data_IF_948977817176
#
_entry.id   IF_948977817176
#
_cell.length_a   1.000
_cell.length_b   1.000
_cell.length_c   1.000
_cell.angle_alpha   90.00
_cell.angle_beta   90.00
_cell.angle_gamma   90.00
#
_symmetry.space_group_name_H-M   'P 1'
#
loop_
_entity.id
_entity.type
_entity.pdbx_description
1 polymer ?
#
# COMPACT_ATOMS: atom_id res chain seq x y z
N UNK A 1 58.58 -3.38 40.90
CA UNK A 1 56.58 -4.10 41.25
C UNK A 1 56.20 -3.22 40.59
N UNK A 2 55.72 -3.74 39.62
CA UNK A 2 54.95 -2.44 38.15
C UNK A 2 53.79 -3.04 38.38
N UNK A 3 52.65 -2.34 38.45
CA UNK A 3 51.52 -2.65 37.81
C UNK A 3 50.88 -2.51 36.75
N UNK A 4 50.38 -3.43 35.90
CA UNK A 4 50.08 -3.22 34.89
C UNK A 4 48.31 -3.41 35.12
N UNK A 5 47.50 -2.75 34.73
CA UNK A 5 46.20 -2.61 35.02
C UNK A 5 46.17 -3.12 33.26
N UNK A 6 45.24 -4.07 33.09
CA UNK A 6 44.47 -4.97 32.56
C UNK A 6 42.90 -4.36 32.43
N UNK A 7 42.44 -3.21 31.47
CA UNK A 7 41.28 -2.69 31.50
C UNK A 7 40.48 -3.28 31.02
N UNK A 8 39.26 -3.90 31.60
CA UNK A 8 38.04 -4.84 30.80
C UNK A 8 36.95 -3.81 30.35
N UNK A 9 37.26 -3.44 29.39
CA UNK A 9 35.78 -3.15 28.31
C UNK A 9 34.83 -3.99 28.50
N UNK A 10 33.74 -4.09 28.98
CA UNK A 10 32.60 -4.85 29.11
C UNK A 10 31.66 -3.68 27.84
N UNK A 11 31.57 -4.22 26.84
CA UNK A 11 30.51 -3.60 25.80
C UNK A 11 29.30 -3.95 26.08
N UNK A 12 28.37 -3.30 26.91
CA UNK A 12 27.43 -3.05 26.81
C UNK A 12 26.29 -3.13 25.10
N UNK A 13 26.29 -4.32 24.46
CA UNK A 13 25.32 -4.89 23.91
C UNK A 13 23.82 -4.09 23.93
N UNK A 14 23.27 -2.86 23.43
CA UNK A 14 22.03 -2.67 23.33
C UNK A 14 21.61 -2.86 22.21
N UNK A 15 20.89 -4.28 22.52
CA UNK A 15 20.01 -4.87 20.73
C UNK A 15 18.40 -3.52 21.19
N UNK A 16 19.13 -3.02 20.53
CA UNK A 16 17.79 -1.97 20.45
C UNK A 16 17.13 -2.71 19.45
N UNK A 17 16.40 -3.41 19.90
CA UNK A 17 14.76 -4.63 18.50
C UNK A 17 13.98 -3.48 18.76
N UNK A 18 14.31 -2.71 17.34
CA UNK A 18 13.26 -2.00 16.56
C UNK A 18 12.43 -3.11 16.24
N UNK A 19 11.52 -2.93 17.17
CA UNK A 19 10.34 -3.58 16.61
C UNK A 19 9.70 -2.29 15.86
N UNK A 20 9.64 -2.29 14.53
CA UNK A 20 8.69 -1.74 13.47
C UNK A 20 7.37 -1.87 13.91
N UNK A 21 6.92 -1.25 15.23
CA UNK A 21 5.38 -1.31 15.53
C UNK A 21 5.09 -0.54 14.60
N UNK A 22 4.19 -1.19 13.29
CA UNK A 22 3.35 -0.68 12.41
C UNK A 22 2.26 0.55 13.36
N UNK A 23 2.53 1.89 12.57
CA UNK A 23 1.97 3.04 13.18
C UNK A 23 0.31 2.73 12.43
N UNK A 24 -0.49 2.25 13.34
CA UNK A 24 -1.84 2.38 12.79
C UNK A 24 -2.40 3.48 12.39
N UNK A 25 -2.49 4.10 11.28
CA UNK A 25 -3.25 5.47 10.59
C UNK A 25 -4.70 5.32 12.01
N UNK A 26 -4.66 6.23 12.56
CA UNK A 26 -6.26 6.40 12.60
C UNK A 26 -7.30 6.92 11.75
N UNK A 27 -7.58 5.64 11.27
CA UNK A 27 -8.40 5.74 9.83
C UNK A 27 -9.59 6.44 9.92
N UNK A 28 -10.50 7.65 9.59
CA UNK A 28 -11.69 7.83 9.16
C UNK A 28 -12.27 7.32 7.66
N UNK A 29 -12.66 6.39 7.98
CA UNK A 29 -13.08 5.26 6.56
C UNK A 29 -13.78 6.54 5.50
N UNK A 30 -14.57 7.53 6.11
CA UNK A 30 -15.90 8.07 5.55
C UNK A 30 -14.52 9.53 4.59
N UNK A 31 -13.41 9.93 5.30
CA UNK A 31 -12.56 11.15 4.22
C UNK A 31 -11.79 10.25 3.17
N UNK A 32 -11.71 8.73 3.25
CA UNK A 32 -10.88 7.98 2.41
C UNK A 32 -11.60 7.58 1.02
N UNK A 33 -13.00 7.22 1.36
CA UNK A 33 -13.60 6.88 0.20
C UNK A 33 -13.77 7.70 -0.87
N UNK A 34 -13.95 7.00 -2.21
CA UNK A 34 -13.87 8.12 -3.45
C UNK A 34 -13.27 7.32 -4.48
N UNK A 35 -12.51 7.75 -5.62
CA UNK A 35 -11.74 7.70 -6.32
C UNK A 35 -10.10 7.36 -6.34
N UNK A 36 -9.15 6.63 -6.56
CA UNK A 36 -8.08 6.70 -6.39
C UNK A 36 -7.31 6.17 -7.26
N UNK A 37 -6.43 6.76 -8.26
CA UNK A 37 -4.86 6.52 -9.31
C UNK A 37 -3.95 6.05 -8.49
N UNK A 38 -3.52 5.01 -9.00
CA UNK A 38 -2.24 3.91 -8.48
C UNK A 38 -1.03 4.94 -9.48
N UNK A 39 -0.11 5.54 -8.53
CA UNK A 39 1.03 6.02 -9.52
C UNK A 39 2.50 5.00 -9.19
N UNK A 40 2.45 4.57 -8.11
CA UNK A 40 3.75 3.69 -7.67
C UNK A 40 2.98 2.23 -7.35
N UNK A 41 4.10 1.54 -7.45
CA UNK A 41 3.64 -0.10 -6.48
C UNK A 41 5.31 -0.43 -6.08
N UNK A 42 5.73 -1.00 -5.08
CA UNK A 42 7.08 -2.03 -4.84
C UNK A 42 6.34 -2.97 -4.20
N UNK A 43 7.32 -4.25 -4.53
CA UNK A 43 6.95 -5.45 -3.65
C UNK A 43 8.58 -6.34 -3.65
N UNK A 44 9.13 -6.92 -2.70
CA UNK A 44 10.04 -7.67 -2.44
C UNK A 44 10.06 -9.19 -3.28
N UNK A 45 9.10 -9.10 -4.35
CA UNK A 45 8.63 -10.15 -4.70
C UNK A 45 8.49 -10.12 -6.42
N UNK A 46 9.37 -10.55 -7.64
CA UNK A 46 9.02 -10.17 -8.84
C UNK A 46 6.92 -10.57 -9.05
N UNK A 47 6.32 -11.18 -8.67
CA UNK A 47 5.14 -10.98 -8.97
C UNK A 47 4.10 -9.58 -9.59
N UNK A 48 4.26 -9.13 -8.66
CA UNK A 48 4.06 -7.66 -9.72
C UNK A 48 4.52 -7.38 -11.37
N UNK A 49 5.76 -7.73 -11.37
CA UNK A 49 5.84 -7.53 -12.62
C UNK A 49 5.53 -8.90 -13.88
N UNK A 50 4.99 -9.97 -12.69
CA UNK A 50 4.50 -11.12 -13.83
C UNK A 50 2.58 -11.11 -13.49
N UNK A 51 2.38 -9.93 -13.60
CA UNK A 51 0.81 -9.79 -13.13
C UNK A 51 0.25 -9.02 -14.65
N UNK A 52 -0.58 -10.23 -15.16
CA UNK A 52 -1.31 -9.97 -16.23
C UNK A 52 -2.14 -8.58 -16.27
N UNK A 53 -3.13 -8.27 -14.89
CA UNK A 53 -3.94 -7.65 -15.17
C UNK A 53 -3.04 -6.21 -13.82
N UNK A 54 -2.87 -5.15 -14.47
CA UNK A 54 -2.64 -3.93 -13.43
C UNK A 54 -3.01 -2.83 -13.20
N UNK A 55 -3.59 -2.83 -11.47
CA UNK A 55 -4.33 -1.82 -11.39
C UNK A 55 -3.75 -0.26 -11.70
N UNK A 56 -5.23 0.53 -12.21
CA UNK A 56 -4.76 1.84 -12.84
C UNK A 56 -5.14 2.67 -11.87
N UNK A 57 -6.81 2.14 -11.11
CA UNK A 57 -7.30 3.06 -10.13
C UNK A 57 -8.39 2.15 -9.20
N UNK A 58 -8.50 2.88 -8.18
CA UNK A 58 -9.70 2.26 -6.85
C UNK A 58 -10.92 3.02 -7.31
N UNK A 59 -11.90 2.65 -6.50
CA UNK A 59 -13.05 3.42 -6.19
C UNK A 59 -13.57 2.89 -4.62
N UNK A 60 -13.45 3.69 -3.36
CA UNK A 60 -13.85 2.79 -2.39
C UNK A 60 -15.11 3.62 -1.99
N UNK A 61 -15.72 2.64 -1.30
CA UNK A 61 -17.38 2.72 -0.74
C UNK A 61 -17.37 2.26 0.36
N UNK A 62 -18.15 3.11 1.18
CA UNK A 62 -17.95 2.46 2.96
C UNK A 62 -19.62 2.23 3.13
N UNK A 63 -19.91 1.15 4.08
CA UNK A 63 -21.15 1.35 4.62
C UNK A 63 -20.92 0.57 6.15
N UNK A 64 -21.02 1.45 7.04
CA UNK A 64 -20.35 1.04 8.26
C UNK A 64 -19.04 0.50 8.45
N UNK A 65 -18.46 -0.97 8.95
CA UNK A 65 -17.67 -1.84 8.84
C UNK A 65 -16.96 -2.33 7.75
N UNK A 66 -17.85 -2.32 6.64
CA UNK A 66 -17.78 -2.93 5.07
C UNK A 66 -17.17 -1.77 4.16
N UNK A 67 -16.07 -2.29 3.52
CA UNK A 67 -16.04 -1.70 2.44
C UNK A 67 -16.02 -2.52 1.07
N UNK A 68 -16.58 -1.83 -0.34
CA UNK A 68 -16.51 -1.79 -1.52
C UNK A 68 -15.33 -1.23 -2.17
N UNK A 69 -14.30 -1.95 -3.11
CA UNK A 69 -13.32 -1.97 -4.06
C UNK A 69 -13.85 -1.83 -4.73
N UNK A 70 -13.72 -0.91 -5.92
CA UNK A 70 -13.86 -1.16 -7.39
C UNK A 70 -13.13 -0.88 -8.09
N UNK A 71 -11.81 -1.79 -8.26
CA UNK A 71 -10.45 -1.97 -9.38
C UNK A 71 -10.61 -1.84 -10.66
N UNK A 72 -9.86 -0.89 -11.30
CA UNK A 72 -10.06 -0.83 -12.71
C UNK A 72 -8.70 -0.87 -13.39
N UNK A 73 -8.51 -1.95 -13.97
CA UNK A 73 -7.01 -2.99 -14.73
C UNK A 73 -7.23 -2.76 -16.23
N UNK A 74 -5.74 -2.17 -16.55
CA UNK A 74 -5.77 -2.26 -17.75
C UNK A 74 -4.88 -3.73 -17.86
N UNK A 75 -5.88 -4.03 -19.17
CA UNK A 75 -5.59 -6.39 -19.43
C UNK A 75 -5.45 -6.02 -20.94
N UNK A 76 -4.34 -6.43 -21.15
CA UNK A 76 -3.80 -5.56 -22.95
C UNK A 76 -4.36 -4.32 -23.61
N UNK A 77 -4.67 -3.59 -23.10
CA UNK A 77 -4.83 -2.69 -23.51
C UNK A 77 -6.47 -2.49 -23.70
N UNK A 78 -7.14 -2.95 -22.82
CA UNK A 78 -8.96 -3.31 -22.78
C UNK A 78 -8.49 -2.84 -21.46
N UNK A 79 -9.99 -1.63 -20.95
CA UNK A 79 -10.26 -1.82 -19.44
C UNK A 79 -11.09 -2.58 -18.72
N UNK A 80 -10.73 -3.27 -17.63
CA UNK A 80 -11.65 -3.87 -17.09
C UNK A 80 -11.48 -4.07 -15.52
N UNK A 81 -12.92 -3.52 -15.05
CA UNK A 81 -13.28 -3.62 -13.74
C UNK A 81 -13.67 -4.50 -12.93
N UNK A 82 -13.53 -4.94 -11.59
CA UNK A 82 -13.66 -5.64 -10.83
C UNK A 82 -13.96 -5.10 -9.76
N UNK A 83 -15.22 -5.81 -8.87
CA UNK A 83 -15.52 -5.63 -7.76
C UNK A 83 -15.16 -6.15 -6.39
N UNK A 84 -15.06 -5.67 -5.71
CA UNK A 84 -14.69 -6.96 -3.94
C UNK A 84 -15.23 -5.97 -2.81
N UNK A 85 -16.07 -6.76 -2.35
CA UNK A 85 -16.23 -6.44 -0.82
C UNK A 85 -15.47 -6.65 0.23
N UNK A 86 -15.21 -5.94 0.94
CA UNK A 86 -14.33 -6.50 2.43
C UNK A 86 -14.92 -5.87 3.70
N UNK A 87 -14.15 -6.44 4.80
CA UNK A 87 -14.50 -5.56 5.84
C UNK A 87 -13.59 -5.30 7.05
N UNK A 88 -13.82 -4.73 7.89
CA UNK A 88 -12.79 -3.96 8.41
C UNK A 88 -12.49 -5.40 10.26
N UNK A 89 -11.65 -5.52 10.38
CA UNK A 89 -11.35 -6.25 11.40
C UNK A 89 -10.81 -5.89 12.56
N UNK A 90 -10.14 -5.94 13.58
CA UNK A 90 -9.73 -6.27 14.74
C UNK A 90 -8.87 -4.73 14.87
N UNK A 91 -8.12 -4.91 13.74
CA UNK A 91 -7.20 -3.56 13.41
C UNK A 91 -7.40 -2.09 12.80
N UNK A 92 -7.57 -1.09 13.31
CA UNK A 92 -8.49 -0.10 12.27
C UNK A 92 -7.27 0.29 11.13
N UNK A 93 -8.04 0.47 9.88
CA UNK A 93 -7.74 0.39 8.45
C UNK A 93 -6.72 -0.92 8.29
N UNK A 94 -7.43 -2.33 8.53
CA UNK A 94 -7.24 -3.45 8.14
C UNK A 94 -8.66 -3.60 7.35
N UNK A 95 -8.41 -4.09 6.03
CA UNK A 95 -9.90 -4.68 5.84
C UNK A 95 -9.37 -6.35 4.98
N UNK A 96 -10.00 -7.31 5.34
CA UNK A 96 -10.59 -8.36 5.20
C UNK A 96 -10.93 -8.95 3.73
N UNK A 97 -10.73 -9.37 2.66
CA UNK A 97 -11.18 -9.95 1.73
C UNK A 97 -11.07 -11.60 0.95
N UNK A 98 -12.55 -11.64 0.47
CA UNK A 98 -12.43 -13.42 0.07
C UNK A 98 -11.17 -13.40 -0.31
N UNK A 99 -11.06 -15.10 -0.07
CA UNK A 99 -9.29 -15.26 -0.84
C UNK A 99 -7.73 -15.25 0.50
N UNK A 100 -7.96 -14.72 1.85
CA UNK A 100 -7.59 -14.31 2.10
C UNK A 100 -6.54 -13.18 1.83
N UNK A 101 -7.36 -12.53 1.18
CA UNK A 101 -6.66 -10.59 0.56
C UNK A 101 -6.69 -9.71 2.31
N UNK A 102 -6.13 -9.02 2.46
CA UNK A 102 -6.22 -7.86 3.27
C UNK A 102 -5.38 -6.69 2.23
N UNK A 103 -5.80 -5.60 3.06
CA UNK A 103 -5.60 -4.06 2.32
C UNK A 103 -5.53 -3.41 3.57
N UNK A 104 -4.18 -2.76 3.78
CA UNK A 104 -3.73 -2.25 5.20
C UNK A 104 -3.62 -0.53 4.47
N UNK A 105 -4.31 0.23 5.27
CA UNK A 105 -4.27 1.63 5.18
C UNK A 105 -2.87 1.93 5.80
N UNK A 106 -1.80 2.26 5.40
CA UNK A 106 -0.32 2.56 5.79
C UNK A 106 -0.17 3.91 6.53
N UNK A 107 -0.81 5.06 5.38
CA UNK A 107 -0.50 6.48 5.57
C UNK A 107 -1.72 7.12 4.16
N UNK A 108 -2.59 8.19 5.12
CA UNK A 108 -3.00 8.52 3.89
C UNK A 108 -3.45 10.48 4.47
N UNK A 109 -3.15 11.62 3.99
CA UNK A 109 -4.01 12.63 3.88
C UNK A 109 -5.07 12.81 3.69
N UNK A 110 -5.65 12.10 3.12
CA UNK A 110 -7.37 12.23 2.49
C UNK A 110 -7.10 12.70 1.45
N UNK A 111 -6.98 13.76 1.14
CA UNK A 111 -7.11 14.63 -0.03
C UNK A 111 -5.98 14.35 -1.20
N UNK A 112 -5.03 14.10 -0.94
CA UNK A 112 -3.94 14.21 -2.08
C UNK A 112 -3.13 12.98 -2.68
N UNK A 113 -3.78 11.99 -1.19
CA UNK A 113 -2.43 11.04 -1.71
C UNK A 113 -3.18 9.64 -0.34
N UNK A 114 -2.77 8.26 -0.69
CA UNK A 114 -3.04 7.18 0.01
C UNK A 114 -1.94 6.01 -0.09
N UNK A 115 -1.04 5.67 1.35
CA UNK A 115 -0.24 4.30 0.85
C UNK A 115 -0.69 3.53 0.87
N UNK A 116 -1.32 2.22 0.55
CA UNK A 116 -1.80 1.00 1.03
C UNK A 116 -0.84 0.13 1.03
N UNK A 117 -0.65 -1.03 2.06
CA UNK A 117 -0.28 -2.60 1.87
C UNK A 117 -1.21 -3.43 1.61
N UNK A 118 -1.31 -4.14 0.61
CA UNK A 118 -2.11 -5.42 0.06
C UNK A 118 -1.43 -6.74 0.32
N UNK A 119 -1.99 -7.67 1.01
CA UNK A 119 -1.46 -9.00 1.57
C UNK A 119 -2.13 -9.79 0.63
N UNK A 120 -1.69 -11.01 0.39
CA UNK A 120 -2.38 -11.81 -0.58
C UNK A 120 -1.61 -13.17 -0.16
N UNK A 121 -2.31 -14.10 0.27
CA UNK A 121 -1.96 -16.10 -0.45
C UNK A 121 -1.97 -16.26 -1.47
N UNK A 122 -0.51 -16.54 -2.09
CA UNK A 122 -0.50 -17.39 -3.33
C UNK A 122 0.66 -18.22 -2.94
N UNK A 123 -0.36 -19.82 -3.69
CA UNK A 123 0.58 -20.59 -3.76
C UNK A 123 1.30 -21.19 -2.43
N UNK A 124 0.76 -21.00 -1.63
CA UNK A 124 0.95 -21.09 0.06
C UNK A 124 2.15 -20.16 0.66
N UNK A 125 2.05 -19.03 -0.24
CA UNK A 125 3.06 -18.11 0.30
C UNK A 125 2.57 -16.53 0.11
N UNK A 126 2.99 -16.13 1.64
CA UNK A 126 2.39 -14.22 2.12
C UNK A 126 2.85 -13.60 0.62
N UNK A 127 2.50 -13.17 -0.14
CA UNK A 127 3.05 -11.61 -0.97
C UNK A 127 2.20 -10.42 -0.48
N UNK A 128 2.95 -9.50 -0.23
CA UNK A 128 2.95 -8.39 0.25
C UNK A 128 3.53 -7.35 -1.28
N UNK A 129 2.48 -6.59 -1.22
CA UNK A 129 2.64 -5.61 -2.36
C UNK A 129 2.25 -3.97 -1.57
N UNK A 130 3.10 -2.62 -1.66
CA UNK A 130 2.71 -1.59 -1.11
C UNK A 130 2.61 -1.09 -2.73
N UNK A 131 1.76 0.25 -2.30
CA UNK A 131 1.19 0.91 -3.36
C UNK A 131 0.68 2.39 -3.24
N UNK A 132 1.32 3.48 -3.82
CA UNK A 132 1.28 4.73 -3.56
C UNK A 132 -0.27 5.39 -4.61
N UNK A 133 -1.26 5.74 -4.62
CA UNK A 133 -2.61 6.10 -4.98
C UNK A 133 -2.25 7.98 -4.97
N UNK A 134 -2.99 8.95 -5.32
CA UNK A 134 -3.36 9.90 -6.11
C UNK A 134 -5.15 9.99 -5.84
N UNK A 135 -5.57 11.33 -5.84
CA UNK A 135 -6.85 11.33 -6.00
C UNK A 135 -6.92 11.92 -7.47
N UNK A 136 -5.65 12.62 -7.69
CA UNK A 136 -5.36 13.48 -9.22
C UNK A 136 -5.55 12.51 -10.41
N UNK A 137 -5.89 12.58 -11.51
CA UNK A 137 -5.43 11.75 -13.00
C UNK A 137 -4.21 12.38 -13.62
N UNK A 138 -3.76 13.76 -13.07
CA UNK A 138 -2.76 14.60 -14.17
C UNK A 138 -1.48 14.79 -13.14
N UNK A 139 -1.07 14.85 -11.79
CA UNK A 139 -0.44 15.19 -10.81
C UNK A 139 0.15 13.94 -10.35
N UNK A 140 1.28 13.34 -9.91
CA UNK A 140 1.82 12.52 -8.95
C UNK A 140 2.42 13.20 -8.03
N UNK A 141 1.08 13.17 -6.65
CA UNK A 141 1.55 13.89 -5.84
C UNK A 141 2.79 14.19 -5.22
N UNK A 142 3.98 15.11 -5.31
CA UNK A 142 5.25 14.94 -4.75
C UNK A 142 5.82 14.97 -3.22
N UNK A 143 4.81 14.97 -2.74
CA UNK A 143 5.31 15.50 -1.28
C UNK A 143 5.36 13.67 -0.81
N UNK A 144 3.21 13.38 -1.10
CA UNK A 144 3.23 11.93 -0.79
C UNK A 144 4.32 11.07 -0.98
N UNK A 145 4.42 11.30 -2.78
CA UNK A 145 5.39 10.45 -3.07
C UNK A 145 6.61 10.43 -2.52
N UNK A 146 7.56 11.17 -2.20
CA UNK A 146 8.93 11.18 -1.28
C UNK A 146 8.48 10.17 0.04
N UNK A 147 7.46 10.06 0.71
CA UNK A 147 7.09 9.29 1.92
C UNK A 147 7.49 7.72 1.57
N UNK A 148 6.31 8.07 0.80
CA UNK A 148 6.15 6.55 -0.56
C UNK A 148 7.75 5.78 -0.33
N UNK A 149 8.59 6.71 -1.09
CA UNK A 149 10.02 6.53 -1.32
C UNK A 149 10.74 6.08 -0.35
N UNK A 150 10.69 7.06 0.70
CA UNK A 150 11.39 6.30 2.32
C UNK A 150 10.98 5.36 2.89
N UNK A 151 9.39 5.03 2.46
CA UNK A 151 9.46 3.44 3.40
C UNK A 151 9.29 2.59 2.17
N UNK A 152 9.73 2.84 1.50
CA UNK A 152 10.32 1.21 0.15
C UNK A 152 11.45 1.73 0.07
N UNK A 153 12.78 2.59 0.26
CA UNK A 153 14.00 2.37 -0.06
C UNK A 153 14.38 1.17 0.33
N UNK A 154 14.31 0.46 1.47
CA UNK A 154 15.00 -0.72 1.52
C UNK A 154 14.70 -2.14 0.52
N UNK A 155 13.23 -1.69 0.11
CA UNK A 155 12.07 -3.04 -0.42
C UNK A 155 12.27 -2.84 -2.22
N UNK A 156 13.05 -4.26 -2.52
CA UNK A 156 12.67 -4.95 -3.78
C UNK A 156 13.17 -3.88 -5.51
N UNK A 157 11.74 -4.07 -5.96
CA UNK A 157 11.50 -3.65 -7.13
C UNK A 157 10.40 -2.77 -7.46
N UNK A 158 10.92 -1.24 -7.58
CA UNK A 158 10.29 -0.33 -7.81
C UNK A 158 9.49 -0.21 -8.83
N UNK A 159 7.90 0.23 -8.90
CA UNK A 159 7.70 0.64 -10.45
C UNK A 159 6.53 1.78 -10.56
N UNK A 160 6.89 2.39 -10.87
CA UNK A 160 5.92 4.11 -11.82
C UNK A 160 4.84 2.85 -12.31
N UNK A 161 3.54 2.85 -12.36
CA UNK A 161 2.57 3.25 -12.66
C UNK A 161 2.22 3.55 -14.00
N UNK A 162 2.38 3.29 -15.16
CA UNK A 162 2.10 3.98 -16.51
C UNK A 162 0.93 4.51 -16.52
N UNK A 163 0.82 5.50 -16.94
CA UNK A 163 -0.37 6.71 -16.80
C UNK A 163 -1.31 5.93 -18.34
N UNK A 164 -2.48 5.41 -17.93
CA UNK A 164 -3.56 5.02 -18.30
C UNK A 164 -5.12 5.21 -18.38
N UNK A 165 -5.59 5.24 -19.76
CA UNK A 165 -6.92 5.41 -19.63
C UNK A 165 -7.67 4.99 -18.80
N UNK A 166 -7.77 4.06 -18.22
CA UNK A 166 -8.63 2.80 -17.42
C UNK A 166 -8.98 3.63 -15.73
N UNK A 167 -8.44 4.34 -15.46
CA UNK A 167 -8.47 5.39 -14.58
C UNK A 167 -9.51 6.60 -14.52
N UNK A 168 -9.00 7.23 -16.18
CA UNK A 168 -10.09 8.22 -16.21
C UNK A 168 -11.78 7.75 -16.24
N UNK A 169 -11.71 6.46 -17.31
CA UNK A 169 -12.84 5.95 -17.66
C UNK A 169 -14.01 5.68 -15.74
N UNK A 170 -12.61 5.01 -14.60
CA UNK A 170 -13.25 4.53 -13.85
C UNK A 170 -13.89 6.35 -13.12
N UNK A 171 -12.99 7.32 -12.86
CA UNK A 171 -13.28 8.49 -12.39
C UNK A 171 -14.86 9.43 -13.58
N UNK A 172 -14.62 9.22 -14.59
CA UNK A 172 -15.80 10.09 -15.19
C UNK A 172 -16.89 8.88 -15.14
N UNK A 173 -17.26 7.58 -15.11
CA UNK A 173 -18.37 6.87 -14.87
C UNK A 173 -19.32 6.78 -13.50
N UNK A 174 -18.33 7.99 -12.71
CA UNK A 174 -18.86 8.14 -11.37
C UNK A 174 -19.43 9.58 -10.82
N UNK A 175 -19.33 10.64 -11.92
CA UNK A 175 -19.57 12.02 -11.91
C UNK A 175 -21.08 12.04 -13.06
#
# INVERSE_FOLDING_TARGET
>A
MEARLLSTVWGLFLVCGLQAESTSVDLVPEKIAGFWKEVAVTSDQNLVLKAQKRVEGLFLTFSGRNITVKAVYNSSGSCVTETSMGSERNIVGEFAFPGQRKIYVLDTDYEHYAILKLSLLWQGRNFHVLKYFTRSLETEDEPGFWRFWEMTADRGLYMLARHGRCAELLKEGLV
#
